data_IF_105400435070
#
_entry.id   IF_105400435070
#
_cell.length_a   1.000
_cell.length_b   1.000
_cell.length_c   1.000
_cell.angle_alpha   90.00
_cell.angle_beta   90.00
_cell.angle_gamma   90.00
#
_symmetry.space_group_name_H-M   'P 1'
#
loop_
_entity.id
_entity.type
_entity.pdbx_description
1 polymer ?
#
# COMPACT_ATOMS: atom_id res chain seq x y z
N UNK A 1 -19.84 -20.48 25.16
CA UNK A 1 -18.93 -20.26 23.74
C UNK A 1 -18.75 -19.55 22.23
N UNK A 2 -18.35 -18.60 22.53
CA UNK A 2 -18.24 -17.49 21.13
C UNK A 2 -17.59 -17.78 20.72
N UNK A 3 -17.72 -18.70 19.77
CA UNK A 3 -17.18 -18.89 18.38
C UNK A 3 -16.74 -17.61 17.65
N UNK A 4 -15.39 -17.40 18.18
CA UNK A 4 -14.61 -16.46 17.23
C UNK A 4 -14.24 -16.29 15.72
N UNK A 5 -15.39 -16.09 15.24
CA UNK A 5 -14.85 -16.48 13.30
C UNK A 5 -13.97 -15.69 13.43
N UNK A 6 -13.17 -16.87 12.87
CA UNK A 6 -11.54 -16.61 12.28
C UNK A 6 -12.01 -15.74 11.09
N UNK A 7 -11.92 -14.43 10.60
CA UNK A 7 -12.57 -14.00 9.86
C UNK A 7 -11.34 -13.75 9.19
N UNK A 8 -10.85 -14.37 8.30
CA UNK A 8 -9.37 -14.51 7.38
C UNK A 8 -10.09 -13.84 6.45
N UNK A 9 -10.06 -12.35 6.05
CA UNK A 9 -10.25 -11.04 5.54
C UNK A 9 -9.06 -11.09 4.65
N UNK A 10 -8.76 -11.20 3.24
CA UNK A 10 -7.42 -11.10 2.82
C UNK A 10 -7.12 -9.89 2.70
N UNK A 11 -6.00 -9.46 3.40
CA UNK A 11 -5.55 -8.42 3.52
C UNK A 11 -4.53 -8.05 2.31
N UNK A 12 -4.84 -6.89 1.78
CA UNK A 12 -3.44 -6.32 0.73
C UNK A 12 -2.20 -5.99 1.07
N UNK A 13 -1.33 -6.51 0.59
CA UNK A 13 0.03 -5.58 1.00
C UNK A 13 0.36 -5.50 -0.61
N UNK A 14 1.47 -4.31 -0.51
CA UNK A 14 1.96 -3.75 -1.12
C UNK A 14 3.64 -3.62 -1.03
N UNK A 15 4.90 -4.67 -1.92
CA UNK A 15 5.87 -4.09 -1.69
C UNK A 15 6.24 -2.92 -2.06
N UNK A 16 7.03 -2.47 -1.38
CA UNK A 16 7.81 -1.10 -1.48
C UNK A 16 9.39 -1.15 -1.22
N UNK A 17 9.76 -0.56 -2.66
CA UNK A 17 11.47 -0.56 -2.77
C UNK A 17 11.74 0.85 -3.12
N UNK A 18 12.67 1.20 -1.86
CA UNK A 18 13.31 2.53 -1.91
C UNK A 18 14.64 2.73 -3.06
N UNK A 19 15.14 3.96 -3.64
CA UNK A 19 16.06 4.05 -4.66
C UNK A 19 17.31 3.40 -3.60
N UNK A 20 17.22 3.61 -2.64
CA UNK A 20 18.66 2.95 -1.47
C UNK A 20 18.67 1.85 -1.09
N UNK A 21 17.52 1.00 -1.59
CA UNK A 21 17.80 -0.68 -1.84
C UNK A 21 16.94 -1.70 -0.86
N UNK A 22 16.53 -0.65 0.63
CA UNK A 22 15.79 -0.96 1.21
C UNK A 22 14.23 -1.33 0.68
N UNK A 23 14.10 -2.05 1.25
CA UNK A 23 12.48 -2.82 0.84
C UNK A 23 11.90 -3.01 1.81
N UNK A 24 10.15 -2.66 1.78
CA UNK A 24 9.39 -3.25 3.12
C UNK A 24 8.08 -3.97 2.48
N UNK A 25 7.60 -4.72 2.60
CA UNK A 25 6.06 -5.36 2.41
C UNK A 25 4.80 -4.62 3.16
N UNK A 26 4.28 -3.77 3.41
CA UNK A 26 3.70 -3.05 3.76
C UNK A 26 1.66 -3.16 3.49
N UNK A 27 1.08 -3.25 4.57
CA UNK A 27 -0.61 -3.21 4.69
C UNK A 27 -1.11 -2.38 4.01
N UNK A 28 -2.23 -2.15 3.24
CA UNK A 28 -2.74 -1.17 2.43
C UNK A 28 -3.62 -1.43 2.98
N UNK A 29 -3.91 0.02 3.74
CA UNK A 29 -5.06 0.49 4.76
C UNK A 29 -6.27 1.05 3.66
N UNK A 30 -5.71 1.72 2.59
CA UNK A 30 -6.53 2.36 1.44
C UNK A 30 -6.05 2.48 0.60
N UNK A 31 -7.01 2.69 -0.45
CA UNK A 31 -6.23 2.85 -1.71
C UNK A 31 -7.73 3.82 -2.69
N UNK A 32 -6.65 4.23 -3.87
CA UNK A 32 -7.51 5.25 -4.59
C UNK A 32 -6.95 4.90 -5.92
N UNK A 33 -7.45 5.36 -6.98
CA UNK A 33 -7.08 5.32 -8.49
C UNK A 33 -5.42 5.95 -8.32
N UNK A 34 -5.19 7.23 -7.47
CA UNK A 34 -3.89 8.28 -7.23
C UNK A 34 -3.10 7.55 -6.17
N UNK A 35 -3.12 6.85 -5.78
CA UNK A 35 -2.39 6.20 -4.43
C UNK A 35 -2.76 5.29 -3.22
N UNK A 36 -2.35 4.92 -2.03
CA UNK A 36 -2.49 3.85 -1.31
C UNK A 36 -1.94 4.63 0.02
N UNK A 37 -3.23 4.00 1.06
CA UNK A 37 -2.38 4.90 2.45
C UNK A 37 -1.60 3.48 2.95
N UNK A 38 -1.19 3.22 3.95
CA UNK A 38 -0.02 2.06 3.73
C UNK A 38 0.20 2.14 5.44
N UNK A 39 0.14 0.55 6.15
CA UNK A 39 0.61 0.73 7.64
C UNK A 39 2.34 0.90 7.39
N UNK A 40 2.74 1.80 8.05
CA UNK A 40 3.81 2.18 8.24
C UNK A 40 4.79 2.46 9.26
N UNK A 41 4.01 1.44 10.67
CA UNK A 41 5.02 1.72 12.06
C UNK A 41 6.82 0.63 12.04
N UNK A 42 7.67 1.52 11.93
CA UNK A 42 8.82 1.22 11.92
C UNK A 42 9.36 0.61 10.49
N UNK A 43 8.34 1.62 9.39
CA UNK A 43 9.30 1.84 7.96
C UNK A 43 9.96 3.18 8.36
N UNK A 44 11.11 3.30 7.52
CA UNK A 44 12.31 4.03 7.81
C UNK A 44 12.25 4.93 6.54
N UNK A 45 11.09 5.40 5.61
CA UNK A 45 11.22 5.68 4.54
C UNK A 45 10.56 7.39 4.64
N UNK A 46 11.50 8.45 4.07
CA UNK A 46 11.28 10.13 4.40
C UNK A 46 10.07 10.71 3.30
N UNK A 47 9.66 11.67 3.67
CA UNK A 47 8.96 12.20 3.05
C UNK A 47 9.59 12.86 1.95
N UNK A 48 8.80 12.45 0.39
CA UNK A 48 9.66 13.15 -0.62
C UNK A 48 10.43 12.03 -1.67
N UNK A 49 10.48 10.94 -0.57
CA UNK A 49 10.96 9.83 -0.95
C UNK A 49 10.13 8.82 -2.57
N UNK A 50 11.16 8.83 -3.54
CA UNK A 50 10.57 8.08 -4.51
C UNK A 50 11.07 6.79 -4.37
N UNK A 51 10.01 5.52 -4.82
CA UNK A 51 9.94 4.29 -4.18
C UNK A 51 9.06 3.82 -5.17
N UNK A 52 9.62 2.53 -5.66
CA UNK A 52 8.69 1.36 -6.23
C UNK A 52 8.25 1.20 -5.87
N UNK A 53 6.69 0.96 -6.20
CA UNK A 53 5.63 0.02 -5.95
C UNK A 53 5.14 -1.27 -6.59
N UNK A 54 5.29 -2.34 -5.91
CA UNK A 54 4.76 -3.56 -6.65
C UNK A 54 3.39 -3.77 -5.82
N UNK A 55 2.02 -3.73 -6.40
CA UNK A 55 0.61 -4.62 -6.00
C UNK A 55 0.93 -6.04 -6.72
N UNK A 56 -0.15 -6.71 -5.70
CA UNK A 56 -0.20 -8.26 -6.23
C UNK A 56 -0.30 -8.53 -7.27
N UNK A 57 0.58 -9.06 -8.50
CA UNK A 57 -0.14 -9.37 -9.87
C UNK A 57 0.04 -8.22 -10.91
N UNK A 58 0.80 -7.11 -10.39
CA UNK A 58 1.51 -6.28 -11.08
C UNK A 58 2.70 -5.94 -11.16
N UNK A 59 3.09 -5.32 -12.40
CA UNK A 59 4.97 -4.92 -12.86
C UNK A 59 4.86 -3.87 -11.50
N UNK A 60 6.25 -3.51 -11.10
CA UNK A 60 6.64 -1.99 -10.30
C UNK A 60 6.15 -1.12 -10.85
N UNK A 61 5.75 -0.34 -10.08
CA UNK A 61 5.52 0.97 -10.80
C UNK A 61 6.13 2.51 -9.79
N UNK A 62 6.58 3.25 -10.32
CA UNK A 62 6.90 4.38 -9.49
C UNK A 62 5.85 5.51 -8.57
N UNK A 63 6.19 5.62 -6.93
CA UNK A 63 5.55 6.03 -6.41
C UNK A 63 6.43 7.16 -5.74
N UNK A 64 5.45 8.10 -4.85
CA UNK A 64 6.34 8.58 -3.53
C UNK A 64 5.25 9.01 -2.35
N UNK A 65 6.46 8.92 -1.77
CA UNK A 65 5.85 9.12 0.08
C UNK A 65 5.35 10.60 0.37
N UNK A 66 4.02 10.67 0.40
CA UNK A 66 3.97 12.13 0.45
C UNK A 66 3.50 12.75 1.87
N UNK A 67 3.38 11.66 3.01
CA UNK A 67 3.02 12.12 4.35
C UNK A 67 3.32 10.63 5.45
N UNK A 68 3.93 10.72 6.22
CA UNK A 68 3.82 9.73 7.27
C UNK A 68 2.69 10.26 8.75
N UNK A 69 2.50 9.75 8.88
CA UNK A 69 1.69 10.44 10.47
C UNK A 69 1.08 9.24 11.28
N UNK A 70 1.16 9.24 12.72
CA UNK A 70 1.05 8.36 13.34
C UNK A 70 0.61 6.22 12.80
N UNK A 71 2.04 6.30 12.42
CA UNK A 71 2.31 4.75 12.08
C UNK A 71 1.67 4.43 10.61
N UNK A 72 1.56 5.46 10.05
CA UNK A 72 0.64 5.39 8.86
C UNK A 72 1.20 6.44 7.16
N UNK A 73 1.09 6.01 6.42
CA UNK A 73 1.82 6.81 5.41
C UNK A 73 0.90 7.03 3.72
N UNK A 74 0.84 7.59 3.19
CA UNK A 74 0.52 7.87 1.96
C UNK A 74 1.24 8.22 0.71
N UNK A 75 1.32 7.25 -0.39
CA UNK A 75 2.09 6.88 -1.10
C UNK A 75 1.19 7.69 -2.55
N UNK A 76 1.59 8.23 -3.47
CA UNK A 76 0.69 8.90 -4.56
C UNK A 76 1.63 8.10 -5.61
N UNK A 77 0.72 7.65 -6.82
CA UNK A 77 1.49 6.61 -8.07
C UNK A 77 1.57 7.97 -8.85
N UNK A 78 2.70 7.89 -9.29
CA UNK A 78 3.42 8.84 -10.40
C UNK A 78 1.86 8.21 -12.19
N UNK A 79 1.65 7.45 -12.01
CA UNK A 79 0.34 6.29 -12.96
C UNK A 79 -0.60 6.59 -12.10
N UNK A 80 -1.80 6.83 -12.81
CA UNK A 80 -3.09 6.11 -12.15
C UNK A 80 -3.23 4.91 -12.21
N UNK A 81 -3.65 4.39 -11.29
CA UNK A 81 -4.58 2.67 -11.64
C UNK A 81 -5.43 2.77 -12.66
N UNK A 82 -5.39 1.81 -13.51
CA UNK A 82 -6.47 1.54 -14.31
C UNK A 82 -7.54 1.03 -13.46
N UNK A 83 -9.31 1.63 -13.66
CA UNK A 83 -10.25 1.35 -13.11
C UNK A 83 -10.50 -0.19 -13.11
N UNK A 84 -10.40 -1.31 -13.74
CA UNK A 84 -10.36 -2.40 -13.45
C UNK A 84 -9.57 -3.25 -12.27
N UNK A 85 -8.14 -2.21 -12.21
CA UNK A 85 -7.43 -2.62 -10.98
C UNK A 85 -7.69 -2.17 -9.61
N UNK A 86 -8.70 -0.97 -9.87
CA UNK A 86 -8.91 -0.28 -9.00
C UNK A 86 -9.83 -0.96 -7.71
N UNK A 87 -11.12 -1.34 -8.96
CA UNK A 87 -12.00 -2.18 -8.54
C UNK A 87 -11.41 -3.24 -7.73
N UNK A 88 -10.51 -4.11 -8.53
CA UNK A 88 -10.48 -5.60 -7.71
C UNK A 88 -9.37 -5.62 -6.48
N UNK A 89 -8.96 -4.14 -5.98
CA UNK A 89 -7.98 -4.07 -5.11
C UNK A 89 -8.89 -3.56 -3.97
N UNK A 90 -9.96 -2.78 -3.94
CA UNK A 90 -10.74 -1.62 -3.44
C UNK A 90 -11.95 -2.86 -2.66
N UNK A 91 -11.67 -3.69 -3.46
CA UNK A 91 -12.28 -4.77 -2.46
C UNK A 91 -12.18 -5.68 -1.68
N UNK A 92 -10.71 -5.32 -1.19
CA UNK A 92 -9.78 -6.28 -0.63
C UNK A 92 -9.87 -5.35 1.30
N UNK A 93 -9.53 -3.95 0.88
CA UNK A 93 -9.12 -3.13 1.80
C UNK A 93 -10.45 -2.66 2.43
N UNK A 94 -11.45 -2.57 1.72
CA UNK A 94 -13.05 -2.17 2.25
C UNK A 94 -13.29 -2.75 3.98
N UNK A 95 -13.68 -1.95 4.42
CA UNK A 95 -13.71 -2.21 6.36
C UNK A 95 -15.46 -3.43 6.07
#
# INVERSE_FOLDING_TARGET
MVISADTNKPVLRIKCRSRRGASAELEVLDISIGGAMVQAQGWSAEIGDRVLITLPGLSAQPAELVWIEDGRAGLTFEQPLHETIYDKFSALVSD
#
